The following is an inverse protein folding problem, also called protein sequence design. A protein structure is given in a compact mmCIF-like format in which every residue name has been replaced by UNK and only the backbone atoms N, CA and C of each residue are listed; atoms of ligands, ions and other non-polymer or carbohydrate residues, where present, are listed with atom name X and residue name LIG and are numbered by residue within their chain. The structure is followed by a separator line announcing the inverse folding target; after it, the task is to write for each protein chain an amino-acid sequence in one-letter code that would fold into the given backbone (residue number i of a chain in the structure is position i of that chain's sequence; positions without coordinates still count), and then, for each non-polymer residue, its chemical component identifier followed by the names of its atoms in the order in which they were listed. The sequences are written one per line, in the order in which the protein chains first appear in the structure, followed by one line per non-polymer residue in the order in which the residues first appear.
data_IF_547167687063
#
_entry.id   IF_547167687063
#
_cell.length_a   1.000
_cell.length_b   1.000
_cell.length_c   1.000
_cell.angle_alpha   90.00
_cell.angle_beta   90.00
_cell.angle_gamma   90.00
#
_symmetry.space_group_name_H-M   'P 1'
#
loop_
_entity.id
_entity.type
_entity.pdbx_description
1 polymer ?
#
# COMPACT_ATOMS: atom_id res chain seq x y z
N UNK A 1 10.76 23.67 7.77
CA UNK A 1 11.43 22.66 9.08
C UNK A 1 10.66 23.37 10.54
N UNK A 2 9.59 23.83 10.70
CA UNK A 2 8.75 23.66 11.50
C UNK A 2 8.31 22.40 11.93
N UNK A 3 7.69 21.40 10.78
CA UNK A 3 6.78 20.20 11.13
C UNK A 3 7.79 19.09 11.34
N UNK A 4 9.01 19.32 11.19
CA UNK A 4 10.01 18.73 11.57
C UNK A 4 10.22 18.15 12.92
N UNK A 5 10.37 19.33 13.84
CA UNK A 5 10.34 19.91 15.04
C UNK A 5 9.82 20.08 16.25
N UNK A 6 8.74 20.32 15.18
CA UNK A 6 7.30 20.67 16.09
C UNK A 6 5.77 19.63 16.01
N UNK A 7 5.47 18.60 16.82
CA UNK A 7 4.52 17.75 16.75
C UNK A 7 3.15 18.18 16.67
N UNK A 8 2.93 19.77 17.41
CA UNK A 8 1.75 20.18 16.68
C UNK A 8 1.79 20.83 15.39
N UNK A 9 2.88 21.59 15.00
CA UNK A 9 2.56 21.95 13.83
C UNK A 9 2.79 20.73 12.97
N UNK A 10 3.63 19.64 13.09
CA UNK A 10 3.18 18.46 12.14
C UNK A 10 1.40 18.10 12.37
N UNK A 11 0.90 18.52 13.17
CA UNK A 11 -0.66 17.64 13.20
C UNK A 11 -1.04 19.05 12.64
N UNK A 12 -0.89 20.01 12.53
CA UNK A 12 -1.59 20.75 11.59
C UNK A 12 -1.70 20.85 10.49
N UNK A 13 -0.68 20.67 10.17
CA UNK A 13 0.02 20.77 8.59
C UNK A 13 -0.78 19.41 7.97
N UNK A 14 -0.52 18.13 8.69
CA UNK A 14 -1.35 17.41 8.33
C UNK A 14 -2.87 17.12 8.19
N UNK A 15 -3.68 17.79 8.94
CA UNK A 15 -4.72 18.09 9.21
C UNK A 15 -5.29 18.79 8.06
N UNK A 16 -4.66 19.44 7.36
CA UNK A 16 -5.23 20.46 5.89
C UNK A 16 -4.61 19.72 4.57
N UNK A 17 -3.69 19.11 4.98
CA UNK A 17 -3.06 18.08 3.93
C UNK A 17 -3.75 16.91 3.29
N UNK A 18 -4.85 15.64 4.96
CA UNK A 18 -4.98 14.43 4.53
C UNK A 18 -6.10 14.89 3.97
N UNK A 19 -6.96 15.93 3.88
CA UNK A 19 -8.66 15.62 3.26
C UNK A 19 -8.27 16.14 1.71
N UNK A 20 -7.36 16.95 1.32
CA UNK A 20 -7.10 17.51 0.19
C UNK A 20 -6.38 16.04 -0.36
N UNK A 21 -5.25 15.68 -0.31
CA UNK A 21 -5.22 14.27 -0.54
C UNK A 21 -5.99 13.14 -0.25
N UNK A 22 -7.28 13.02 0.06
CA UNK A 22 -8.27 12.09 0.16
C UNK A 22 -9.33 12.05 -0.72
N UNK A 23 -8.97 13.28 -1.15
CA UNK A 23 -10.02 14.08 -2.15
C UNK A 23 -9.45 13.60 -3.30
N UNK A 24 -8.27 14.36 -3.74
CA UNK A 24 -7.32 13.76 -4.94
C UNK A 24 -7.53 12.27 -5.46
N UNK A 25 -7.34 11.50 -3.98
CA UNK A 25 -7.18 10.16 -4.38
C UNK A 25 -8.11 9.66 -5.13
N UNK A 26 -9.46 10.15 -3.93
CA UNK A 26 -11.19 9.74 -5.08
C UNK A 26 -11.18 10.41 -6.64
N UNK A 27 -10.69 11.38 -6.70
CA UNK A 27 -10.78 11.90 -8.26
C UNK A 27 -9.99 11.15 -9.09
N UNK A 28 -8.50 10.72 -8.53
CA UNK A 28 -8.25 10.00 -9.94
C UNK A 28 -8.41 8.62 -9.75
N UNK A 29 -9.03 7.87 -8.45
CA UNK A 29 -9.93 6.65 -9.09
C UNK A 29 -11.51 6.41 -9.76
N UNK A 30 -11.64 7.71 -9.45
CA UNK A 30 -13.09 7.93 -10.28
C UNK A 30 -13.19 7.68 -11.95
N UNK A 31 -11.66 8.15 -11.76
CA UNK A 31 -11.05 8.12 -13.82
C UNK A 31 -10.40 7.25 -13.70
N UNK A 32 -10.28 6.15 -12.95
CA UNK A 32 -9.50 4.55 -13.62
C UNK A 32 -10.43 3.95 -14.24
N UNK A 33 -10.14 3.80 -15.25
CA UNK A 33 -11.13 2.41 -16.34
C UNK A 33 -10.92 1.24 -16.47
N UNK A 34 -9.52 0.74 -15.71
CA UNK A 34 -8.73 -0.40 -15.98
C UNK A 34 -9.83 -1.33 -14.43
N UNK A 35 -9.77 -2.60 -14.83
CA UNK A 35 -10.58 -3.86 -13.73
C UNK A 35 -10.77 -3.22 -12.15
N UNK A 36 -9.74 -2.94 -12.23
CA UNK A 36 -9.07 -2.48 -10.33
C UNK A 36 -8.15 -1.43 -10.45
N UNK A 37 -8.08 -0.78 -9.49
CA UNK A 37 -6.74 0.31 -9.37
C UNK A 37 -5.85 -0.23 -7.99
N UNK A 38 -4.47 0.22 -8.09
CA UNK A 38 -3.28 -0.20 -7.20
C UNK A 38 -3.12 1.61 -5.99
N UNK A 39 -3.19 1.10 -4.80
CA UNK A 39 -2.91 2.14 -4.29
C UNK A 39 -1.52 1.87 -3.26
N UNK A 40 -0.65 2.36 -3.80
CA UNK A 40 0.64 2.52 -2.87
C UNK A 40 0.42 3.30 -1.90
N UNK A 41 0.75 2.83 -0.40
CA UNK A 41 0.30 3.84 0.56
C UNK A 41 1.51 3.13 1.59
N UNK A 42 2.53 3.77 1.71
CA UNK A 42 3.66 3.37 3.00
C UNK A 42 3.57 3.43 4.07
N UNK A 43 2.80 4.27 4.62
CA UNK A 43 2.02 4.24 5.89
C UNK A 43 0.83 3.42 6.26
N UNK A 44 0.50 2.70 5.57
CA UNK A 44 -1.38 2.06 5.55
C UNK A 44 -1.44 1.10 7.01
N UNK A 45 -0.35 0.48 7.74
CA UNK A 45 -0.34 0.51 8.92
C UNK A 45 -0.87 1.04 10.58
N UNK A 46 0.49 1.55 9.87
CA UNK A 46 0.67 3.01 10.83
C UNK A 46 -0.75 4.07 11.63
N UNK A 47 -1.65 4.29 10.00
CA UNK A 47 -2.18 4.74 10.03
C UNK A 47 -3.78 3.87 10.41
N UNK A 48 -4.02 2.51 10.73
CA UNK A 48 -5.12 1.76 11.15
C UNK A 48 -6.06 1.62 10.39
N UNK A 49 -5.23 1.14 9.15
CA UNK A 49 -5.97 0.50 7.88
C UNK A 49 -7.41 1.05 6.82
N UNK A 50 -7.01 1.90 5.89
CA UNK A 50 -7.81 2.39 5.32
C UNK A 50 -9.00 1.31 4.48
N UNK A 51 -9.83 0.54 5.43
CA UNK A 51 -10.50 -0.89 5.33
C UNK A 51 -11.21 -0.40 4.47
N UNK A 52 -11.98 0.92 4.75
CA UNK A 52 -13.38 1.16 4.00
C UNK A 52 -13.56 1.26 2.60
N UNK A 53 -12.49 1.57 1.93
CA UNK A 53 -12.05 1.48 0.55
C UNK A 53 -10.86 0.91 -0.02
N UNK A 54 -10.55 0.19 0.01
CA UNK A 54 -9.91 -0.78 -0.16
C UNK A 54 -10.06 -2.16 0.13
N UNK A 55 -10.39 -2.50 -1.58
CA UNK A 55 -10.54 -3.96 -0.69
C UNK A 55 -9.95 -5.68 -0.65
N UNK A 56 -9.07 -4.86 -1.04
CA UNK A 56 -7.89 -5.89 -0.57
C UNK A 56 -6.28 -5.60 -0.10
N UNK A 57 -5.70 -5.94 0.42
CA UNK A 57 -4.23 -5.32 0.97
C UNK A 57 -3.19 -6.41 0.37
N UNK A 58 -2.28 -5.76 0.07
CA UNK A 58 -0.96 -6.44 -1.01
C UNK A 58 0.28 -5.94 0.02
N UNK A 59 0.94 -6.61 0.96
CA UNK A 59 1.79 -6.43 1.28
C UNK A 59 2.91 -6.99 0.43
N UNK A 60 4.07 -6.24 -0.08
CA UNK A 60 5.15 -6.37 -0.60
C UNK A 60 6.56 -6.70 0.70
N UNK A 61 7.03 -8.09 0.87
CA UNK A 61 7.74 -8.31 1.87
C UNK A 61 8.97 -8.55 1.29
N UNK A 62 9.76 -8.08 1.68
CA UNK A 62 11.41 -9.26 2.21
C UNK A 62 12.27 -9.30 3.42
N UNK A 63 13.54 -9.86 3.81
CA UNK A 63 14.30 -10.22 4.41
C UNK A 63 14.87 -8.86 5.03
N UNK A 64 15.06 -8.70 6.08
CA UNK A 64 15.32 -7.58 7.22
C UNK A 64 16.62 -7.03 6.30
N UNK A 65 17.86 -8.22 6.36
CA UNK A 65 19.07 -7.93 5.47
C UNK A 65 18.94 -7.10 4.04
N UNK A 66 18.32 -8.01 3.20
CA UNK A 66 17.68 -7.33 1.52
C UNK A 66 17.24 -5.63 1.86
N UNK A 67 16.21 -5.20 3.06
CA UNK A 67 15.50 -3.79 3.00
C UNK A 67 16.58 -3.42 3.22
N UNK A 68 17.62 -3.29 3.99
CA UNK A 68 19.01 -3.03 4.73
C UNK A 68 19.46 -2.65 3.57
N UNK A 69 20.24 -3.28 2.80
CA UNK A 69 20.87 -3.52 1.70
C UNK A 69 20.71 -2.64 0.25
N UNK A 70 19.16 -2.66 0.02
CA UNK A 70 18.58 -2.00 -0.87
C UNK A 70 18.43 -0.41 -1.00
N UNK A 71 18.38 -0.13 0.77
CA UNK A 71 18.39 1.24 0.86
C UNK A 71 19.60 1.81 1.08
N UNK A 72 20.36 1.00 2.04
CA UNK A 72 21.83 1.39 1.89
C UNK A 72 22.32 1.83 0.22
N UNK A 73 22.17 0.87 -0.42
CA UNK A 73 22.45 0.93 -1.97
C UNK A 73 21.73 2.20 -2.84
N UNK A 74 20.71 2.38 -2.70
CA UNK A 74 19.69 3.38 -3.30
C UNK A 74 20.00 4.61 -2.73
N UNK A 75 20.03 4.94 -1.14
CA UNK A 75 19.84 6.23 -0.62
C UNK A 75 21.12 6.39 -0.02
N UNK A 76 22.14 5.85 -0.29
CA UNK A 76 23.78 6.24 0.50
C UNK A 76 23.83 5.98 1.91
N UNK A 77 23.28 5.95 2.66
CA UNK A 77 22.15 6.02 4.14
C UNK A 77 23.43 4.48 4.30
N UNK A 78 24.10 5.04 6.16
CA UNK A 78 24.40 3.92 6.87
C UNK A 78 23.75 2.75 7.50
N UNK A 79 23.82 1.65 8.15
CA UNK A 79 23.38 0.91 8.46
C UNK A 79 22.52 1.15 9.42
N UNK A 80 23.38 1.78 10.68
CA UNK A 80 22.56 2.53 11.66
C UNK A 80 21.40 3.55 11.44
N UNK A 81 21.45 4.18 10.09
CA UNK A 81 20.64 5.42 9.87
C UNK A 81 19.15 4.88 9.29
N UNK A 82 19.56 3.59 8.28
CA UNK A 82 18.48 2.50 7.73
C UNK A 82 17.70 1.74 9.05
N UNK A 83 18.71 1.30 9.73
CA UNK A 83 17.87 0.29 11.12
C UNK A 83 17.03 1.51 11.96
N UNK A 84 17.45 2.48 12.10
CA UNK A 84 16.46 3.99 12.64
C UNK A 84 15.34 4.71 12.07
N UNK A 85 15.58 4.33 10.59
CA UNK A 85 14.15 4.32 9.94
C UNK A 85 13.25 3.14 10.13
N UNK A 86 13.70 2.01 9.93
CA UNK A 86 12.98 0.66 9.96
C UNK A 86 12.02 0.81 11.53
N UNK A 87 12.69 1.22 13.08
CA UNK A 87 12.47 0.73 13.78
C UNK A 87 11.03 1.94 14.06
N UNK A 88 11.21 2.93 13.50
CA UNK A 88 9.97 3.35 13.40
C UNK A 88 8.60 3.51 12.63
N UNK A 89 8.65 2.71 12.11
CA UNK A 89 7.98 2.17 10.73
C UNK A 89 7.08 0.57 11.93
N UNK A 90 5.76 0.34 11.53
CA UNK A 90 5.16 -0.97 11.62
C UNK A 90 5.65 -2.21 11.33
N UNK A 91 5.85 -3.18 12.81
CA UNK A 91 6.90 -3.95 12.18
C UNK A 91 6.37 -5.27 11.37
N UNK A 92 7.20 -6.15 10.73
CA UNK A 92 6.75 -6.73 9.84
C UNK A 92 5.31 -7.52 10.25
N UNK A 93 5.62 -8.12 11.56
CA UNK A 93 4.29 -9.14 11.71
C UNK A 93 2.98 -8.43 11.93
N UNK A 94 2.93 -6.90 12.11
CA UNK A 94 2.09 -6.02 11.94
C UNK A 94 1.55 -6.18 10.73
N UNK A 95 2.45 -5.66 9.61
CA UNK A 95 2.43 -5.49 7.99
C UNK A 95 1.76 -6.81 7.64
N UNK A 96 2.22 -8.12 8.26
CA UNK A 96 1.50 -9.07 7.58
C UNK A 96 0.08 -9.57 8.24
N UNK A 97 0.32 -9.12 9.48
CA UNK A 97 -1.01 -9.26 9.84
C UNK A 97 -2.30 -8.80 9.31
N UNK A 98 -2.13 -7.70 8.71
CA UNK A 98 -3.01 -6.97 7.61
C UNK A 98 -3.48 -7.88 6.09
N UNK A 99 -2.28 -8.47 5.95
CA UNK A 99 -2.14 -8.47 4.86
C UNK A 99 -3.28 -9.45 4.02
N UNK A 100 -4.18 -9.17 2.78
CA UNK A 100 -5.03 -10.61 2.41
C UNK A 100 -3.96 -11.06 1.25
N UNK A 101 -3.17 -10.47 0.92
CA UNK A 101 -2.32 -11.25 -0.37
C UNK A 101 -0.47 -10.94 0.08
N UNK A 102 0.59 -11.48 -0.02
CA UNK A 102 1.41 -10.78 0.57
C UNK A 102 2.69 -11.73 -1.52
N UNK A 103 3.27 -10.48 -1.39
CA UNK A 103 4.15 -10.90 -2.56
C UNK A 103 5.75 -10.28 -2.03
N UNK A 104 6.91 -11.52 -2.02
CA UNK A 104 8.20 -11.83 -1.63
C UNK A 104 8.69 -11.45 -2.40
N UNK A 105 9.34 -10.30 -2.31
CA UNK A 105 10.47 -9.62 -2.94
C UNK A 105 12.03 -10.30 -2.52
N UNK A 106 12.15 -11.10 -1.90
CA UNK A 106 13.79 -11.21 -1.50
C UNK A 106 14.15 -11.80 -3.01
N UNK A 107 13.34 -12.90 -3.31
CA UNK A 107 14.07 -13.17 -5.19
C UNK A 107 14.56 -12.65 -5.78
N UNK A 108 14.60 -13.36 -7.13
CA UNK A 108 15.12 -12.21 -8.42
C UNK A 108 13.96 -11.80 -8.88
N UNK A 109 13.79 -10.62 -9.63
CA UNK A 109 13.09 -10.12 -10.74
C UNK A 109 11.90 -10.97 -11.62
N UNK A 110 12.53 -12.04 -11.82
CA UNK A 110 11.66 -12.96 -13.22
C UNK A 110 10.94 -13.78 -12.01
N UNK A 111 11.15 -14.16 -10.72
CA UNK A 111 10.54 -14.76 -9.50
C UNK A 111 9.67 -13.68 -9.52
N UNK A 112 9.53 -12.69 -9.01
CA UNK A 112 8.71 -11.56 -8.69
C UNK A 112 7.99 -11.33 -9.69
N UNK A 113 7.68 -11.31 -11.03
CA UNK A 113 7.15 -11.34 -12.23
C UNK A 113 6.18 -12.61 -12.34
N UNK A 114 6.24 -13.55 -11.74
CA UNK A 114 5.61 -14.74 -11.84
C UNK A 114 4.89 -14.38 -11.03
N UNK A 115 4.51 -13.95 -9.53
CA UNK A 115 4.02 -13.64 -8.72
C UNK A 115 3.10 -12.72 -9.22
N UNK A 116 3.51 -11.73 -9.46
CA UNK A 116 2.19 -10.74 -10.12
C UNK A 116 1.44 -11.06 -10.86
N UNK A 117 2.17 -11.77 -11.73
CA UNK A 117 1.14 -12.67 -13.04
C UNK A 117 -0.09 -13.51 -12.39
N UNK A 118 0.09 -14.10 -11.39
CA UNK A 118 -0.61 -14.92 -10.72
C UNK A 118 -1.60 -14.06 -10.18
N UNK A 119 -1.42 -12.56 -9.01
CA UNK A 119 -2.31 -11.70 -8.20
C UNK A 119 -2.96 -11.05 -9.15
N UNK A 120 -2.34 -10.42 -10.60
CA UNK A 120 -3.01 -10.20 -11.30
C UNK A 120 -4.45 -10.59 -11.74
N UNK A 121 -4.03 -12.27 -12.05
CA UNK A 121 -5.63 -13.30 -12.80
C UNK A 121 -6.33 -12.74 -11.55
N UNK A 122 -6.08 -13.05 -9.96
CA UNK A 122 -6.49 -13.36 -8.90
C UNK A 122 -7.68 -12.01 -9.05
N UNK A 123 -6.96 -10.83 -8.76
CA UNK A 123 -7.47 -9.37 -8.70
C UNK A 123 -8.54 -8.90 -9.82
N UNK A 124 -8.33 -9.70 -11.58
CA UNK A 124 -9.04 -9.30 -12.25
C UNK A 124 -10.97 -10.23 -12.33
N UNK A 125 -10.40 -11.25 -11.57
CA UNK A 125 -11.67 -12.19 -11.01
C UNK A 125 -12.25 -11.87 -10.43
N UNK A 126 -11.79 -11.08 -9.15
CA UNK A 126 -12.52 -10.88 -7.48
C UNK A 126 -13.30 -9.22 -8.39
N UNK A 127 -12.36 -8.72 -9.14
CA UNK A 127 -13.23 -7.25 -9.43
C UNK A 127 -14.40 -7.55 -10.72
N UNK A 128 -14.23 -8.89 -11.28
CA UNK A 128 -15.55 -9.03 -12.09
C UNK A 128 -16.39 -9.18 -11.13
N UNK A 129 -16.61 -10.32 -10.40
CA UNK A 129 -17.31 -10.49 -9.24
C UNK A 129 -18.04 -9.46 -8.58
N UNK A 130 -17.01 -8.61 -8.38
CA UNK A 130 -17.43 -7.32 -7.38
C UNK A 130 -18.49 -6.32 -8.11
N UNK A 131 -18.38 -6.12 -9.64
CA UNK A 131 -19.06 -5.89 -10.73
C UNK A 131 -19.83 -6.32 -10.84
N UNK A 132 -20.11 -7.81 -10.80
CA UNK A 132 -21.69 -8.25 -11.50
C UNK A 132 -22.34 -8.10 -10.29
N UNK A 133 -21.92 -8.38 -8.86
CA UNK A 133 -22.62 -8.55 -7.43
C UNK A 133 -23.45 -6.56 -7.52
N UNK A 134 -22.51 -6.04 -8.15
CA UNK A 134 -23.14 -4.66 -8.00
C UNK A 134 -24.29 -4.40 -9.12
N UNK A 135 -24.27 -4.91 -10.06
CA UNK A 135 -25.36 -4.42 -11.04
C UNK A 135 -27.03 -5.40 -10.17
N UNK A 136 -27.77 -4.48 -10.41
CA UNK A 136 -29.29 -4.72 -10.02
C UNK A 136 -29.93 -5.39 -10.91
N UNK A 137 -30.42 -6.41 -10.52
CA UNK A 137 -31.10 -7.62 -11.59
C UNK A 137 -31.35 -7.00 -12.35
N UNK A 138 -32.21 -7.48 -13.07
CA UNK A 138 -33.09 -7.31 -14.55
C UNK A 138 -34.59 -6.73 -13.54
N UNK A 139 -35.19 -6.01 -13.88
CA UNK A 139 -36.72 -5.56 -13.53
C UNK A 139 -37.05 -6.52 -13.88
N UNK A 140 -37.77 -8.04 -13.33
CA UNK A 140 -38.51 -9.34 -13.56
C UNK A 140 -39.70 -9.31 -14.50
N UNK A 141 -39.28 -9.66 -15.44
CA UNK A 141 -40.52 -9.46 -16.87
C UNK A 141 -41.65 -10.65 -16.98
#
# INVERSE_FOLDING_TARGET
ERAFTDASARGDLEAILHPMIRREVGAQLARVTAAYALLAVPLLVERGGQRKQIDRILVVDCSLDQQIARVMRRSGLTREQVMAIIAVQATREQRLGVADDVLDNDGAASALALQVESLHRQYLRLAQEKRTAARPGPPDA
#
